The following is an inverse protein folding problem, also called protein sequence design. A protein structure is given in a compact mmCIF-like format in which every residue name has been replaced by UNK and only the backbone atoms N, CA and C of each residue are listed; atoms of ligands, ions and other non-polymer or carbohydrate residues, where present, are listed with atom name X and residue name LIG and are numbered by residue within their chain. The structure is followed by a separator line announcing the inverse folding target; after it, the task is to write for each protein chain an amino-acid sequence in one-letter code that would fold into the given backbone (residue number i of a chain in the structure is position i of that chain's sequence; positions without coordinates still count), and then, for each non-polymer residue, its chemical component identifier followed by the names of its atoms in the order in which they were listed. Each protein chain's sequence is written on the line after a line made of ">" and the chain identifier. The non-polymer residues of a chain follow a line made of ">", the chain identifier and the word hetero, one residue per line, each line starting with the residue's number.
data_IF_593918102113
#
_entry.id   IF_593918102113
#
_cell.length_a   1.000
_cell.length_b   1.000
_cell.length_c   1.000
_cell.angle_alpha   90.00
_cell.angle_beta   90.00
_cell.angle_gamma   90.00
#
_symmetry.space_group_name_H-M   'P 1'
#
loop_
_entity.id
_entity.type
_entity.pdbx_description
1 polymer ?
#
# COMPACT_ATOMS: atom_id res chain seq x y z
N UNK A 1 50.42 -11.59 44.57
CA UNK A 1 49.42 -10.27 44.10
C UNK A 1 49.17 -10.81 42.82
N UNK A 2 48.42 -10.69 41.93
CA UNK A 2 47.61 -10.88 41.01
C UNK A 2 45.93 -11.19 40.81
N UNK A 3 45.37 -10.32 40.22
CA UNK A 3 44.18 -10.01 40.14
C UNK A 3 43.67 -10.68 39.34
N UNK A 4 42.37 -9.73 38.96
CA UNK A 4 40.82 -10.13 38.21
C UNK A 4 40.41 -11.92 37.47
N UNK A 5 39.31 -12.17 37.18
CA UNK A 5 38.49 -10.98 37.39
C UNK A 5 37.00 -12.12 36.62
N UNK A 6 35.66 -11.46 38.19
CA UNK A 6 34.47 -12.33 37.74
C UNK A 6 33.87 -11.86 36.13
N UNK A 7 33.52 -12.77 35.48
CA UNK A 7 32.91 -12.67 34.48
C UNK A 7 31.36 -13.40 34.41
N UNK A 8 30.54 -11.96 34.64
CA UNK A 8 28.91 -12.71 34.48
C UNK A 8 28.45 -12.42 33.08
N UNK A 9 28.34 -13.42 32.37
CA UNK A 9 27.43 -13.46 31.17
C UNK A 9 25.94 -12.68 31.08
N UNK A 10 25.78 -11.24 30.88
CA UNK A 10 24.79 -11.21 30.45
C UNK A 10 23.93 -11.86 29.36
N UNK A 11 22.42 -11.81 30.08
CA UNK A 11 21.53 -12.59 28.90
C UNK A 11 21.42 -11.64 27.49
N UNK A 12 21.23 -12.31 26.51
CA UNK A 12 21.13 -12.02 24.90
C UNK A 12 19.88 -11.35 24.79
N UNK A 13 20.50 -10.02 24.44
CA UNK A 13 19.01 -9.10 24.52
C UNK A 13 18.40 -9.74 23.06
N UNK A 14 16.57 -9.81 23.49
CA UNK A 14 16.07 -10.32 22.60
C UNK A 14 16.29 -9.22 21.60
N UNK A 15 15.73 -9.65 20.24
CA UNK A 15 15.29 -8.99 18.95
C UNK A 15 15.01 -7.93 18.45
N UNK A 16 16.02 -6.76 18.19
CA UNK A 16 15.81 -5.30 18.17
C UNK A 16 14.99 -4.96 16.56
N UNK A 17 15.17 -5.88 15.80
CA UNK A 17 15.12 -5.49 14.56
C UNK A 17 13.98 -5.85 13.84
N UNK A 18 13.04 -4.95 14.46
CA UNK A 18 11.49 -4.40 13.64
C UNK A 18 10.95 -3.08 13.98
N UNK A 19 11.98 -2.38 13.56
CA UNK A 19 11.09 -0.76 12.83
C UNK A 19 10.39 -0.90 12.09
N UNK A 20 9.20 -0.77 12.14
CA UNK A 20 8.47 -0.29 10.77
C UNK A 20 8.72 0.53 9.68
N UNK A 21 8.87 0.28 9.21
CA UNK A 21 9.51 1.48 7.68
C UNK A 21 8.28 2.45 7.18
N UNK A 22 8.21 3.24 8.67
CA UNK A 22 7.18 4.64 8.84
C UNK A 22 7.37 5.65 7.96
N UNK A 23 7.67 5.37 6.60
CA UNK A 23 7.64 6.53 5.45
C UNK A 23 6.00 6.23 4.64
N UNK A 24 5.24 6.42 5.29
CA UNK A 24 3.86 6.96 4.58
C UNK A 24 3.74 7.81 4.01
N UNK A 25 3.98 8.60 2.98
CA UNK A 25 3.44 10.00 2.17
C UNK A 25 1.56 9.98 2.26
N UNK A 26 1.36 11.06 2.49
CA UNK A 26 -0.08 11.43 2.28
C UNK A 26 -0.07 12.61 0.75
N UNK A 27 -0.52 11.77 -0.12
CA UNK A 27 -0.62 12.73 -1.43
C UNK A 27 -1.61 13.58 -1.59
N UNK A 28 -2.87 13.34 -1.36
CA UNK A 28 -4.27 14.36 -1.15
C UNK A 28 -4.73 14.62 -0.07
N UNK A 29 -4.24 15.57 0.61
CA UNK A 29 -4.96 16.14 1.37
C UNK A 29 -6.79 16.06 1.47
N UNK A 30 -7.75 15.81 2.43
CA UNK A 30 -9.01 16.03 2.25
C UNK A 30 -9.19 17.01 1.74
N UNK A 31 -10.32 17.28 0.85
CA UNK A 31 -10.94 18.87 0.70
C UNK A 31 -11.27 19.54 1.42
N UNK A 32 -10.56 20.60 1.28
CA UNK A 32 -11.18 22.00 2.58
C UNK A 32 -12.57 22.37 2.65
N UNK A 33 -13.42 21.43 1.54
CA UNK A 33 -14.87 21.60 1.50
C UNK A 33 -15.64 20.51 2.24
N UNK A 34 -14.96 19.81 2.94
CA UNK A 34 -16.00 18.31 3.38
C UNK A 34 -16.53 18.39 4.61
N UNK A 35 -16.92 19.22 4.94
CA UNK A 35 -17.73 19.81 6.56
C UNK A 35 -17.90 18.41 7.29
N UNK A 36 -18.44 18.12 7.18
CA UNK A 36 -18.93 16.40 7.29
C UNK A 36 -18.27 15.55 7.84
N UNK A 37 -17.76 15.04 8.98
CA UNK A 37 -17.09 14.12 9.68
C UNK A 37 -17.37 12.97 8.85
N UNK A 38 -16.39 12.05 7.98
CA UNK A 38 -16.69 10.46 7.53
C UNK A 38 -17.56 9.53 8.45
N UNK A 39 -18.41 9.46 7.90
CA UNK A 39 -19.38 8.01 8.54
C UNK A 39 -19.00 6.71 8.34
N UNK A 40 -17.38 6.79 7.22
CA UNK A 40 -17.12 5.16 7.33
C UNK A 40 -15.65 5.80 6.36
N UNK A 41 -14.83 4.59 6.28
CA UNK A 41 -13.40 4.93 5.76
C UNK A 41 -13.16 3.64 4.60
N UNK A 42 -13.53 3.82 3.55
CA UNK A 42 -13.36 2.85 2.38
C UNK A 42 -12.21 3.28 1.55
N UNK A 43 -11.56 2.00 1.70
CA UNK A 43 -9.84 1.68 1.26
C UNK A 43 -9.50 0.89 -0.05
N UNK A 44 -9.19 1.78 -1.30
CA UNK A 44 -9.14 1.46 -2.05
C UNK A 44 -7.24 0.96 -2.26
N UNK A 45 -7.43 0.32 -2.79
CA UNK A 45 -5.58 -0.49 -3.10
C UNK A 45 -5.38 -0.70 -4.43
N UNK A 46 -4.65 0.39 -5.26
CA UNK A 46 -4.51 0.66 -6.38
C UNK A 46 -3.20 0.12 -6.81
N UNK A 47 -3.09 -0.47 -8.12
CA UNK A 47 -1.64 -0.35 -8.89
C UNK A 47 -1.97 0.17 -10.39
N UNK A 48 -0.87 -0.06 -11.57
CA UNK A 48 -0.70 0.03 -13.08
C UNK A 48 -1.75 -0.83 -13.46
N UNK A 49 -2.82 -2.00 -13.22
CA UNK A 49 -3.07 -2.83 -13.68
C UNK A 49 -4.87 -2.69 -13.55
N UNK A 50 -4.86 -3.36 -15.19
CA UNK A 50 -6.58 -3.00 -15.38
C UNK A 50 -7.37 -3.50 -14.48
N UNK A 51 -6.87 -4.56 -13.27
CA UNK A 51 -8.04 -4.93 -12.26
C UNK A 51 -7.74 -4.09 -10.81
N UNK A 52 -6.97 -3.82 -11.01
CA UNK A 52 -7.15 -2.53 -10.10
C UNK A 52 -7.55 -0.84 -10.73
N UNK A 53 -8.15 -0.93 -11.82
CA UNK A 53 -8.74 0.19 -12.34
C UNK A 53 -10.42 -0.56 -12.42
N UNK A 54 -10.92 -1.10 -12.73
CA UNK A 54 -12.00 -2.05 -12.65
C UNK A 54 -12.38 -1.84 -11.12
N UNK A 55 -11.42 -2.24 -9.85
CA UNK A 55 -11.45 -2.33 -8.77
C UNK A 55 -12.24 -0.91 -8.10
N UNK A 56 -11.74 -0.09 -8.45
CA UNK A 56 -11.73 1.71 -7.99
C UNK A 56 -12.96 1.87 -9.00
N UNK A 57 -12.87 1.79 -10.61
CA UNK A 57 -14.35 2.50 -10.77
C UNK A 57 -15.83 1.60 -10.56
N UNK A 58 -15.58 0.14 -9.96
CA UNK A 58 -16.69 -0.75 -9.50
C UNK A 58 -17.51 -0.09 -7.61
N UNK A 59 -16.28 0.10 -7.14
CA UNK A 59 -16.37 0.72 -5.88
C UNK A 59 -16.88 1.80 -5.92
N UNK A 60 -16.12 3.10 -6.74
CA UNK A 60 -17.18 4.47 -7.18
C UNK A 60 -18.80 3.94 -7.19
N UNK A 61 -18.91 3.04 -8.25
CA UNK A 61 -20.23 2.84 -8.59
C UNK A 61 -21.62 2.32 -8.02
N UNK A 62 -20.91 1.07 -7.40
CA UNK A 62 -21.26 0.65 -6.48
C UNK A 62 -21.25 0.33 -4.81
N UNK A 63 -20.46 0.90 -4.12
CA UNK A 63 -20.28 0.75 -2.96
C UNK A 63 -20.07 2.28 -2.15
N UNK A 64 -19.20 3.68 -2.70
CA UNK A 64 -19.15 4.61 -1.85
C UNK A 64 -19.68 5.26 -2.33
N UNK A 65 -20.71 6.19 -1.23
CA UNK A 65 -21.26 6.88 -0.81
C UNK A 65 -20.79 8.49 -0.59
N UNK A 66 -20.90 9.07 -1.88
CA UNK A 66 -19.62 10.45 -1.61
C UNK A 66 -20.20 11.69 -0.57
N UNK A 67 -21.29 11.81 -0.51
CA UNK A 67 -21.35 12.34 0.93
C UNK A 67 -21.66 12.09 2.46
N UNK A 68 -20.42 10.66 2.52
CA UNK A 68 -20.69 10.50 4.03
C UNK A 68 -19.54 9.39 3.93
N UNK A 69 -18.75 9.07 2.90
CA UNK A 69 -17.51 8.01 2.83
C UNK A 69 -16.54 8.86 2.37
N UNK A 70 -15.27 8.35 3.14
CA UNK A 70 -14.04 8.61 3.02
C UNK A 70 -13.46 7.95 2.16
N UNK A 71 -12.92 8.31 1.06
CA UNK A 71 -12.56 7.45 0.32
C UNK A 71 -10.37 7.18 0.55
N UNK A 72 -9.91 6.12 0.69
CA UNK A 72 -8.56 6.30 1.44
C UNK A 72 -7.71 5.40 -0.33
N UNK A 73 -7.17 6.73 -0.96
CA UNK A 73 -6.35 5.48 -2.26
C UNK A 73 -5.10 5.12 -1.55
N UNK A 74 -4.73 4.36 -1.67
CA UNK A 74 -3.39 2.92 -1.38
C UNK A 74 -2.80 2.96 -2.36
N UNK A 75 -1.49 2.91 -2.67
CA UNK A 75 -0.56 2.33 -3.70
C UNK A 75 0.88 1.87 -3.13
N UNK A 76 1.42 0.61 -3.05
CA UNK A 76 2.59 0.44 -2.17
C UNK A 76 3.31 -0.14 -3.30
N UNK A 77 4.95 0.69 -3.02
CA UNK A 77 5.38 0.66 -4.04
C UNK A 77 6.71 -0.37 -3.51
N UNK A 78 7.77 -1.45 -4.13
CA UNK A 78 8.65 -1.74 -3.38
C UNK A 78 9.70 -1.54 -2.88
N UNK A 79 9.95 -1.79 -1.71
CA UNK A 79 11.68 -1.61 -1.57
C UNK A 79 12.54 -2.34 -2.44
N UNK A 80 13.42 -1.20 -3.25
CA UNK A 80 14.41 -1.92 -3.74
C UNK A 80 15.54 -2.55 -2.50
N UNK A 81 15.92 -3.44 -2.84
CA UNK A 81 16.82 -4.19 -2.00
C UNK A 81 18.38 -4.79 -2.92
N UNK A 82 19.69 -4.28 -2.62
CA UNK A 82 20.47 -4.37 -2.82
C UNK A 82 21.17 -6.12 -2.66
N UNK A 83 21.41 -6.95 -3.36
CA UNK A 83 21.93 -8.20 -3.11
C UNK A 83 23.58 -7.75 -2.36
N UNK A 84 23.45 -8.49 -1.51
CA UNK A 84 24.36 -8.60 -0.59
C UNK A 84 26.14 -8.77 -1.01
N UNK A 85 26.47 -9.26 -1.85
CA UNK A 85 27.66 -8.99 -2.77
C UNK A 85 27.72 -8.08 -3.75
N UNK A 86 26.90 -7.14 -3.38
CA UNK A 86 27.19 -5.52 -3.58
C UNK A 86 28.34 -5.32 -3.25
N UNK A 87 28.45 -5.38 -1.38
CA UNK A 87 29.08 -4.76 -0.46
C UNK A 87 30.47 -4.96 -0.19
N UNK A 88 30.55 -6.42 -1.02
CA UNK A 88 32.01 -7.18 -1.28
C UNK A 88 33.14 -6.37 -2.19
N UNK A 89 32.31 -5.53 -3.24
CA UNK A 89 32.72 -4.98 -4.63
C UNK A 89 33.07 -4.06 -4.17
N UNK A 90 33.07 -3.02 -3.40
CA UNK A 90 33.11 -1.58 -2.87
C UNK A 90 32.90 -0.58 -3.99
N UNK A 91 31.63 -0.86 -4.69
CA UNK A 91 30.87 -0.22 -5.97
C UNK A 91 29.99 0.41 -5.07
N UNK A 92 29.91 2.20 -4.63
CA UNK A 92 29.10 3.13 -4.48
C UNK A 92 27.80 2.87 -5.55
N UNK A 93 26.73 2.37 -5.33
CA UNK A 93 25.42 2.38 -6.14
C UNK A 93 24.31 3.33 -5.37
N UNK A 94 24.99 4.26 -4.72
CA UNK A 94 23.99 5.07 -3.92
C UNK A 94 23.16 6.10 -4.68
N UNK A 95 23.85 6.55 -5.80
CA UNK A 95 23.11 7.76 -6.41
C UNK A 95 22.26 6.76 -7.38
N UNK A 96 22.22 5.88 -8.05
CA UNK A 96 21.38 5.13 -8.78
C UNK A 96 20.20 4.63 -7.36
N UNK A 97 20.71 4.32 -6.45
CA UNK A 97 19.33 3.54 -5.82
C UNK A 97 18.69 4.88 -5.43
N UNK A 98 19.40 6.03 -5.37
CA UNK A 98 18.50 7.18 -4.45
C UNK A 98 17.42 7.72 -5.79
N UNK A 99 18.32 7.47 -7.46
CA UNK A 99 16.93 7.77 -8.15
C UNK A 99 16.30 6.87 -9.11
N UNK A 100 16.42 5.24 -8.33
CA UNK A 100 15.52 4.16 -8.41
C UNK A 100 14.58 4.60 -7.55
N UNK A 101 14.67 4.78 -6.78
CA UNK A 101 13.74 5.04 -5.31
C UNK A 101 13.11 6.34 -5.56
N UNK A 102 13.56 7.42 -5.95
CA UNK A 102 12.97 8.82 -6.34
C UNK A 102 11.70 7.99 -7.72
N UNK A 103 12.32 7.70 -8.49
CA UNK A 103 11.50 7.52 -9.66
C UNK A 103 10.03 6.90 -8.83
N UNK A 104 10.63 5.62 -8.28
CA UNK A 104 9.30 4.79 -8.05
C UNK A 104 8.28 5.50 -7.04
N UNK A 105 9.06 6.22 -6.31
CA UNK A 105 8.08 6.83 -5.49
C UNK A 105 7.23 8.18 -6.28
N UNK A 106 7.90 8.99 -7.23
CA UNK A 106 6.81 9.96 -8.34
C UNK A 106 6.07 8.56 -8.84
N UNK A 107 6.06 7.44 -9.49
CA UNK A 107 5.23 6.94 -10.32
C UNK A 107 3.89 6.86 -9.06
N UNK A 108 4.26 6.10 -8.23
CA UNK A 108 3.29 6.14 -6.80
C UNK A 108 2.53 7.10 -6.53
N UNK A 109 3.04 8.42 -6.55
CA UNK A 109 2.42 9.78 -6.43
C UNK A 109 1.34 10.25 -7.65
N UNK A 110 2.27 9.93 -8.95
CA UNK A 110 1.54 9.89 -10.19
C UNK A 110 0.04 9.36 -10.16
N UNK A 111 0.50 8.19 -10.02
CA UNK A 111 -0.79 6.88 -10.21
C UNK A 111 -1.86 7.57 -9.32
N UNK A 112 -1.55 7.61 -7.66
CA UNK A 112 -2.70 8.01 -6.79
C UNK A 112 -3.55 9.71 -6.83
N UNK A 113 -2.63 10.56 -7.54
CA UNK A 113 -2.86 11.70 -8.76
C UNK A 113 -4.16 11.47 -9.56
N UNK A 114 -3.41 10.51 -10.62
CA UNK A 114 -4.48 10.33 -11.43
C UNK A 114 -5.74 9.34 -11.38
N UNK A 115 -5.53 8.21 -10.53
CA UNK A 115 -7.22 7.89 -9.80
C UNK A 115 -7.86 9.08 -9.48
N UNK A 116 -7.44 10.02 -8.37
CA UNK A 116 -8.00 10.78 -7.55
C UNK A 116 -8.61 11.66 -8.61
N UNK A 117 -8.05 12.06 -9.31
CA UNK A 117 -8.33 13.14 -10.40
C UNK A 117 -9.34 12.63 -11.76
N UNK A 118 -10.06 11.20 -11.61
CA UNK A 118 -11.13 10.64 -12.10
C UNK A 118 -12.12 11.17 -11.39
N UNK A 119 -12.39 11.58 -10.24
CA UNK A 119 -13.71 12.02 -9.19
C UNK A 119 -13.85 13.44 -8.95
N UNK A 120 -14.57 14.23 -9.34
CA UNK A 120 -14.67 15.74 -9.07
C UNK A 120 -14.37 15.97 -7.17
N UNK A 121 -13.45 16.84 -7.16
CA UNK A 121 -13.02 17.06 -5.93
C UNK A 121 -14.06 17.81 -4.77
N UNK A 122 -14.98 18.29 -5.04
CA UNK A 122 -15.86 18.94 -4.93
C UNK A 122 -17.27 17.99 -4.51
N UNK A 123 -17.35 16.74 -4.89
CA UNK A 123 -18.09 15.46 -4.78
C UNK A 123 -17.71 14.50 -3.75
N UNK A 124 -16.21 14.00 -3.89
CA UNK A 124 -15.45 12.75 -3.05
C UNK A 124 -14.66 13.51 -2.11
N UNK A 125 -14.86 12.88 -0.76
CA UNK A 125 -13.71 13.26 0.27
C UNK A 125 -12.72 11.53 -0.45
N UNK A 126 -11.51 12.65 -0.73
CA UNK A 126 -10.18 11.69 -1.05
C UNK A 126 -9.13 11.95 -0.58
N UNK A 127 -8.45 10.32 0.24
CA UNK A 127 -6.83 10.40 0.42
C UNK A 127 -6.23 10.03 0.20
N UNK A 128 -5.06 10.45 -0.70
CA UNK A 128 -4.12 9.30 -1.36
C UNK A 128 -2.98 9.39 -0.24
N UNK A 129 -2.80 7.45 -0.24
CA UNK A 129 -1.68 7.56 0.71
C UNK A 129 -0.28 6.38 -0.22
N UNK A 130 0.58 7.15 -0.37
CA UNK A 130 2.06 6.19 -0.94
C UNK A 130 2.86 5.41 0.29
N UNK A 131 2.60 4.17 0.16
CA UNK A 131 3.59 3.21 1.17
C UNK A 131 4.81 2.59 0.36
N UNK A 132 5.28 2.43 1.22
CA UNK A 132 6.74 1.29 0.91
C UNK A 132 7.17 0.12 1.41
N UNK A 133 7.15 -1.17 0.44
CA UNK A 133 7.61 -2.53 1.15
C UNK A 133 6.91 -3.45 0.82
N UNK A 134 6.45 -4.52 1.41
CA UNK A 134 5.73 -5.72 0.87
C UNK A 134 3.95 -5.34 0.41
N UNK A 135 3.58 -5.38 -0.25
CA UNK A 135 1.83 -4.71 -0.49
C UNK A 135 1.49 -5.77 0.82
N UNK A 136 1.45 -7.03 0.76
CA UNK A 136 0.48 -7.48 1.89
C UNK A 136 0.80 -7.15 3.27
N UNK A 137 1.82 -6.63 3.86
CA UNK A 137 2.09 -6.00 5.29
C UNK A 137 1.75 -4.74 5.01
N UNK A 138 2.09 -3.83 4.40
CA UNK A 138 1.96 -2.87 4.37
C UNK A 138 0.54 -1.86 4.32
N UNK A 139 -0.52 -2.57 3.14
CA UNK A 139 -1.89 -2.61 3.25
C UNK A 139 -2.52 -3.09 4.58
N UNK A 140 -1.94 -4.10 4.97
CA UNK A 140 -2.53 -4.77 6.04
C UNK A 140 -2.54 -3.83 6.89
N UNK A 141 -1.35 -2.96 7.63
CA UNK A 141 -1.28 -2.30 8.60
C UNK A 141 -1.60 -1.24 8.18
N UNK A 142 -1.71 -0.50 6.89
CA UNK A 142 -2.65 0.78 6.80
C UNK A 142 -4.03 0.43 6.92
N UNK A 143 -4.65 -0.65 6.46
CA UNK A 143 -6.15 -0.66 6.89
C UNK A 143 -6.21 -0.60 8.26
N UNK A 144 -5.38 -1.20 9.13
CA UNK A 144 -5.66 -1.00 10.60
C UNK A 144 -5.38 0.25 11.25
N UNK A 145 -4.29 1.29 10.40
CA UNK A 145 -3.78 2.42 11.03
C UNK A 145 -5.42 3.15 10.61
N UNK A 146 -5.70 3.58 9.68
CA UNK A 146 -6.94 4.17 9.20
C UNK A 146 -8.19 4.22 9.93
N UNK A 147 -8.25 2.94 10.39
CA UNK A 147 -9.17 2.38 10.63
C UNK A 147 -10.55 2.24 9.47
N UNK A 148 -9.94 1.30 8.49
CA UNK A 148 -10.89 1.71 7.58
C UNK A 148 -12.28 0.24 7.96
N UNK A 149 -13.11 0.85 7.16
CA UNK A 149 -14.40 -0.16 7.58
C UNK A 149 -14.15 -1.15 6.28
N UNK A 150 -13.96 -0.85 5.51
CA UNK A 150 -13.56 -1.98 4.58
C UNK A 150 -12.09 -1.66 3.72
N UNK A 151 -12.16 -2.72 2.48
CA UNK A 151 -10.69 -2.85 1.75
C UNK A 151 -11.47 -3.02 0.32
N UNK A 152 -11.36 -2.09 -0.41
CA UNK A 152 -11.24 -2.70 -2.25
C UNK A 152 -10.47 -2.69 -2.76
N UNK A 153 -10.03 -4.75 -3.42
CA UNK A 153 -9.02 -4.24 -3.87
C UNK A 153 -9.11 -4.83 -5.43
N UNK A 154 -8.02 -4.83 -6.67
CA UNK A 154 -8.32 -5.55 -7.49
C UNK A 154 -7.77 -7.41 -7.25
N UNK A 155 -8.54 -8.17 -8.48
CA UNK A 155 -8.53 -9.64 -8.33
C UNK A 155 -7.08 -10.21 -8.84
N UNK A 156 -6.38 -9.30 -9.40
CA UNK A 156 -4.84 -9.59 -9.54
C UNK A 156 -3.85 -8.09 -9.79
N UNK A 157 -2.70 -8.14 -10.10
CA UNK A 157 -1.92 -7.21 -10.15
C UNK A 157 -1.12 -7.12 -11.50
N UNK A 158 -0.12 -6.95 -11.65
CA UNK A 158 1.04 -6.88 -12.64
C UNK A 158 1.64 -7.60 -13.39
N UNK A 159 1.64 -9.07 -12.42
CA UNK A 159 1.85 -10.21 -12.84
C UNK A 159 1.22 -11.27 -13.60
N UNK A 160 -0.06 -11.10 -13.94
CA UNK A 160 -1.21 -12.00 -13.69
C UNK A 160 -0.84 -12.75 -15.22
N UNK A 161 -0.92 -14.04 -14.39
CA UNK A 161 -0.69 -15.55 -15.55
C UNK A 161 -2.35 -15.62 -15.62
N UNK A 162 -2.46 -16.29 -16.74
CA UNK A 162 -4.06 -16.45 -17.72
C UNK A 162 -4.68 -17.39 -17.27
N UNK A 163 -4.93 -17.68 -15.91
CA UNK A 163 -5.90 -18.77 -15.53
C UNK A 163 -6.96 -18.11 -14.05
N UNK A 164 -8.13 -18.31 -13.76
CA UNK A 164 -9.07 -17.62 -12.67
C UNK A 164 -8.69 -17.73 -11.06
N UNK A 165 -7.15 -17.73 -10.81
CA UNK A 165 -6.37 -17.54 -9.91
C UNK A 165 -6.48 -16.01 -8.93
N UNK A 166 -7.09 -16.26 -7.92
CA UNK A 166 -6.63 -14.82 -7.01
C UNK A 166 -5.01 -14.44 -7.45
N UNK A 167 -4.80 -13.10 -7.36
CA UNK A 167 -3.67 -12.46 -7.18
C UNK A 167 -2.91 -12.52 -5.59
N UNK A 168 -1.34 -12.95 -5.90
CA UNK A 168 -1.45 -12.90 -4.19
C UNK A 168 -1.45 -12.58 -3.06
N UNK A 169 -1.43 -11.16 -3.52
CA UNK A 169 -1.65 -10.08 -2.77
C UNK A 169 -3.35 -10.10 -2.07
N UNK A 170 -4.01 -10.32 -3.45
CA UNK A 170 -5.83 -10.45 -2.68
C UNK A 170 -6.03 -11.14 -1.88
N UNK A 171 -5.42 -12.43 -2.54
CA UNK A 171 -5.39 -13.64 -1.61
C UNK A 171 -4.95 -13.58 -0.63
N UNK A 172 -4.09 -13.21 -0.14
CA UNK A 172 -3.49 -12.97 1.65
C UNK A 172 -3.99 -12.23 2.05
N UNK A 173 -4.86 -10.57 1.91
CA UNK A 173 -5.41 -9.79 2.89
C UNK A 173 -7.19 -10.42 2.45
N UNK A 174 -7.35 -11.41 1.90
CA UNK A 174 -8.86 -11.93 2.19
C UNK A 174 -9.07 -12.62 3.12
N UNK A 175 -7.61 -13.54 3.53
CA UNK A 175 -7.41 -13.92 4.99
C UNK A 175 -7.11 -13.69 6.14
N UNK A 176 -6.45 -12.52 6.11
CA UNK A 176 -5.73 -11.88 7.17
C UNK A 176 -6.45 -10.97 7.67
N UNK A 177 -7.43 -9.90 6.73
CA UNK A 177 -7.93 -8.46 7.40
C UNK A 177 -9.33 -9.10 7.96
N UNK A 178 -9.61 -7.86 9.49
CA UNK A 178 -10.34 -8.05 9.94
C UNK A 178 -11.70 -7.54 9.49
N UNK A 179 -11.20 -6.59 8.55
CA UNK A 179 -12.62 -5.89 7.97
C UNK A 179 -13.36 -7.04 6.54
N UNK A 180 -14.11 -6.29 5.86
CA UNK A 180 -14.39 -6.79 4.72
C UNK A 180 -13.47 -6.67 3.49
N UNK A 181 -13.17 -7.73 2.69
CA UNK A 181 -12.63 -7.15 1.56
C UNK A 181 -13.04 -7.94 0.31
N UNK A 182 -13.02 -6.61 -0.27
CA UNK A 182 -14.17 -6.73 -1.62
C UNK A 182 -13.30 -6.96 -2.76
N UNK A 183 -13.33 -7.54 -3.16
CA UNK A 183 -12.43 -8.19 -5.04
C UNK A 183 -13.92 -8.57 -6.04
N UNK A 184 -13.74 -6.84 -6.45
CA UNK A 184 -14.96 -7.04 -7.85
C UNK A 184 -13.53 -7.79 -9.19
N UNK A 185 -14.62 -8.80 -10.21
CA UNK A 185 -14.04 -9.24 -10.72
C UNK A 185 -14.42 -8.84 -11.91
N UNK A 186 -13.98 -8.12 -13.36
CA UNK A 186 -14.45 -8.12 -14.51
C UNK A 186 -15.06 -9.01 -15.36
N UNK A 187 -15.98 -9.09 -15.63
CA UNK A 187 -16.63 -10.21 -17.08
C UNK A 187 -15.55 -10.81 -18.10
N UNK A 188 -15.69 -11.62 -18.97
CA UNK A 188 -14.85 -12.18 -19.57
C UNK A 188 -15.02 -11.32 -20.61
N UNK A 189 -16.01 -10.46 -21.18
CA UNK A 189 -15.96 -9.42 -22.12
C UNK A 189 -15.23 -8.22 -21.47
N UNK A 190 -15.27 -8.03 -20.54
CA UNK A 190 -14.56 -6.95 -19.78
C UNK A 190 -12.90 -6.82 -19.80
N UNK A 191 -12.31 -8.73 -20.27
CA UNK A 191 -11.05 -8.77 -19.85
C UNK A 191 -10.44 -8.97 -21.25
N UNK A 192 -10.99 -8.98 -22.12
CA UNK A 192 -10.94 -9.07 -23.58
C UNK A 192 -10.26 -7.81 -24.23
#
# INVERSE_FOLDING_TARGET
>A
MSAAADTAIAPVSADQNKTPNLVHEDVVHPHEDHTVAPTRVVAIAVDASKFSEYAFDWAIQNLVRPETDQIVLMNVRPTVSLPAVYGTLYVDFSKEFEAIEQANKKESHDLLRAYANKLPAHKYNIRGVALRGDARDEISYKVEDIHADMLVIGSRGLSGFKRAFLGSVSEYLIHHLKVPVIVPRPTEAEQA
#
